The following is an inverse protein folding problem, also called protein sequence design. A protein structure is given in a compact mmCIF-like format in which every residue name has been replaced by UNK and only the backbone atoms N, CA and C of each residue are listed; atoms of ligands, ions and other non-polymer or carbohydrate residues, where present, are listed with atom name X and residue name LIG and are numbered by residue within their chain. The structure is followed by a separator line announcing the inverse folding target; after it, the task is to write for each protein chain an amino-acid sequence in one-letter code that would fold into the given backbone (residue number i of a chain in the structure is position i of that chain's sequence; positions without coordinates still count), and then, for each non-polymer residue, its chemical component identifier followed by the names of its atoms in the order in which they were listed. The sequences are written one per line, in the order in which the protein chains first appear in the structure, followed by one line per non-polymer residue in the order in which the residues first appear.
data_IF_056889621216
#
_entry.id   IF_056889621216
#
_cell.length_a   1.000
_cell.length_b   1.000
_cell.length_c   1.000
_cell.angle_alpha   90.00
_cell.angle_beta   90.00
_cell.angle_gamma   90.00
#
_symmetry.space_group_name_H-M   'P 1'
#
loop_
_entity.id
_entity.type
_entity.pdbx_description
1 polymer ?
#
# COMPACT_ATOMS: atom_id res chain seq x y z
N UNK A 1 -13.45 3.20 1.91
CA UNK A 1 -13.65 4.34 1.51
C UNK A 1 -11.65 4.73 1.65
N UNK A 2 -10.88 4.20 0.59
CA UNK A 2 -9.54 4.79 0.96
C UNK A 2 -9.05 6.40 0.86
N UNK A 3 -8.29 7.01 1.57
CA UNK A 3 -7.99 7.99 1.69
C UNK A 3 -6.61 8.13 1.81
N UNK A 4 -6.61 9.27 0.21
CA UNK A 4 -5.58 9.77 -0.88
C UNK A 4 -4.66 10.93 0.13
N UNK A 5 -3.42 10.69 0.45
CA UNK A 5 -2.64 12.00 0.96
C UNK A 5 -1.41 12.02 0.53
N UNK A 6 -0.99 12.46 -0.87
CA UNK A 6 0.31 12.52 -1.04
C UNK A 6 0.55 11.11 -1.48
N UNK A 7 2.15 10.76 -1.57
CA UNK A 7 2.45 9.52 -1.55
C UNK A 7 2.51 8.92 -0.26
N UNK A 8 1.39 8.91 0.77
CA UNK A 8 0.78 7.90 1.67
C UNK A 8 -0.32 7.42 1.23
N UNK A 9 -0.95 6.38 1.51
CA UNK A 9 -2.84 5.55 1.30
C UNK A 9 -2.77 4.93 2.39
N UNK A 10 -4.12 5.52 3.16
CA UNK A 10 -4.55 5.00 4.21
C UNK A 10 -5.28 3.59 3.52
N UNK A 11 -5.19 2.75 4.02
CA UNK A 11 -6.27 1.60 3.75
C UNK A 11 -7.56 1.52 4.46
N UNK A 12 -8.67 1.46 3.95
CA UNK A 12 -9.40 1.29 5.18
C UNK A 12 -9.83 -0.26 5.25
N UNK A 13 -10.11 -0.57 4.35
CA UNK A 13 -10.44 -2.04 4.33
C UNK A 13 -10.67 -3.00 2.44
N UNK A 14 -9.92 -4.60 2.73
CA UNK A 14 -10.11 -5.03 1.52
C UNK A 14 -11.09 -6.22 1.70
N UNK A 15 -12.13 -6.34 0.84
CA UNK A 15 -12.97 -7.83 0.84
C UNK A 15 -12.03 -8.82 -0.29
N UNK A 16 -12.32 -10.12 0.19
CA UNK A 16 -12.51 -11.39 -1.04
C UNK A 16 -13.28 -12.23 -0.99
N UNK A 17 -13.82 -12.36 -1.85
CA UNK A 17 -14.79 -13.18 -2.38
C UNK A 17 -14.02 -14.73 -2.83
N UNK A 18 -12.75 -14.55 -3.19
CA UNK A 18 -12.16 -15.82 -4.11
C UNK A 18 -10.74 -15.97 -3.21
N UNK A 19 -10.20 -17.44 -2.85
CA UNK A 19 -8.94 -17.29 -2.51
C UNK A 19 -8.15 -16.43 -3.32
N UNK A 20 -7.09 -15.69 -2.34
CA UNK A 20 -5.53 -15.05 -2.80
C UNK A 20 -6.15 -13.39 -3.45
N UNK A 21 -7.58 -12.91 -3.73
CA UNK A 21 -7.75 -11.56 -4.34
C UNK A 21 -7.48 -10.88 -3.99
N UNK A 22 -7.33 -10.82 -2.47
CA UNK A 22 -7.45 -9.49 -1.81
C UNK A 22 -5.44 -9.59 -1.76
N UNK A 23 -4.74 -10.72 -1.60
CA UNK A 23 -3.41 -10.58 -1.85
C UNK A 23 -3.03 -9.72 -3.32
N UNK A 24 -3.73 -10.28 -4.09
CA UNK A 24 -2.95 -10.29 -5.43
C UNK A 24 -3.65 -8.49 -5.74
N UNK A 25 -4.64 -7.86 -5.14
CA UNK A 25 -5.50 -6.43 -5.21
C UNK A 25 -3.62 -5.53 -4.70
N UNK A 26 -3.45 -5.83 -3.53
CA UNK A 26 -2.51 -5.40 -2.95
C UNK A 26 -1.35 -5.49 -3.44
N UNK A 27 -0.73 -6.32 -3.74
CA UNK A 27 0.31 -6.86 -4.44
C UNK A 27 0.95 -5.83 -5.86
N UNK A 28 -0.34 -6.04 -6.51
CA UNK A 28 -0.71 -5.50 -7.96
C UNK A 28 -0.68 -3.48 -7.42
N UNK A 29 -1.67 -3.39 -6.73
CA UNK A 29 -1.41 -1.80 -5.87
C UNK A 29 0.21 -1.56 -5.16
N UNK A 30 1.09 -1.93 -4.19
CA UNK A 30 1.84 -2.01 -4.01
C UNK A 30 2.97 -1.52 -5.49
N UNK A 31 3.19 -2.34 -5.83
CA UNK A 31 3.93 -2.09 -7.36
C UNK A 31 3.77 -0.98 -7.93
N UNK A 32 2.44 -0.76 -8.31
CA UNK A 32 2.20 0.77 -9.50
C UNK A 32 2.56 1.49 -8.18
N UNK A 33 2.15 1.67 -6.86
CA UNK A 33 2.21 2.97 -5.95
C UNK A 33 3.74 3.44 -6.20
N UNK A 34 4.66 2.18 -5.41
CA UNK A 34 6.08 2.40 -5.46
C UNK A 34 6.65 2.94 -7.11
N UNK A 35 5.86 2.84 -7.63
CA UNK A 35 6.70 3.15 -9.62
C UNK A 35 6.48 4.52 -9.58
N UNK A 36 5.14 5.17 -9.31
CA UNK A 36 4.80 6.04 -9.19
C UNK A 36 5.07 7.54 -7.79
N UNK A 37 6.31 6.69 -7.22
CA UNK A 37 6.57 7.57 -6.16
C UNK A 37 5.75 7.19 -4.43
N UNK A 38 4.91 6.46 -4.71
CA UNK A 38 4.58 5.98 -3.27
C UNK A 38 5.04 5.27 -2.30
N UNK A 39 4.99 5.66 -1.04
CA UNK A 39 6.05 5.46 -0.09
C UNK A 39 5.80 4.72 1.40
N UNK A 40 4.29 4.97 1.67
CA UNK A 40 3.80 4.24 2.86
C UNK A 40 2.19 3.80 2.83
N UNK A 41 2.02 2.79 3.16
CA UNK A 41 0.66 2.44 3.02
C UNK A 41 0.62 1.72 4.69
N UNK A 42 -0.63 2.63 5.06
CA UNK A 42 -0.80 2.23 6.38
C UNK A 42 -2.22 1.39 6.04
N UNK A 43 -1.96 0.41 7.03
CA UNK A 43 -3.06 -0.78 7.04
C UNK A 43 -3.62 -0.51 8.54
N UNK A 44 -3.50 0.05 9.30
CA UNK A 44 -4.09 0.95 10.83
C UNK A 44 -4.02 -0.22 11.42
N UNK A 45 -4.25 -1.32 11.78
CA UNK A 45 -3.84 -2.57 12.49
C UNK A 45 -3.31 -3.67 12.13
N UNK A 46 -2.04 -4.13 12.34
CA UNK A 46 -1.25 -5.11 12.60
C UNK A 46 -2.37 -6.51 12.76
N UNK A 47 -2.66 -7.37 11.99
CA UNK A 47 -3.21 -8.84 11.80
C UNK A 47 -2.41 -9.26 11.06
N UNK A 48 -2.76 -11.16 11.21
CA UNK A 48 -2.25 -11.84 10.79
C UNK A 48 -2.05 -12.06 8.94
N UNK A 49 -2.96 -11.62 8.47
CA UNK A 49 -3.09 -11.29 7.06
C UNK A 49 -1.94 -10.17 6.50
N UNK A 50 -2.09 -9.07 7.44
CA UNK A 50 -1.61 -7.64 6.96
C UNK A 50 0.47 -8.22 7.41
N UNK A 51 0.70 -9.03 8.21
CA UNK A 51 1.61 -9.25 8.18
C UNK A 51 2.34 -10.53 7.97
N UNK A 52 1.51 -11.51 6.78
CA UNK A 52 1.83 -12.14 6.03
C UNK A 52 1.70 -11.93 4.67
N UNK A 53 1.83 -10.42 4.77
CA UNK A 53 1.80 -9.79 3.17
C UNK A 53 3.22 -8.70 3.84
N UNK A 54 3.67 -8.92 4.54
CA UNK A 54 4.84 -7.81 4.84
C UNK A 54 4.66 -6.62 5.59
N UNK A 55 3.61 -6.73 6.29
CA UNK A 55 3.24 -5.37 7.05
C UNK A 55 3.98 -5.28 8.34
N UNK A 56 4.97 -4.08 9.14
CA UNK A 56 5.30 -4.25 10.00
C UNK A 56 4.56 -3.04 11.04
N UNK A 57 4.79 -3.17 12.28
CA UNK A 57 4.67 -2.26 12.83
C UNK A 57 5.60 -1.22 13.46
N UNK A 58 5.94 0.22 13.33
CA UNK A 58 6.00 1.21 13.43
C UNK A 58 5.95 2.08 14.64
N UNK A 59 7.15 2.43 15.44
CA UNK A 59 6.54 3.72 16.66
C UNK A 59 5.46 4.72 15.93
N UNK A 60 4.21 4.62 16.67
CA UNK A 60 3.95 6.11 16.12
C UNK A 60 4.28 7.29 16.23
N UNK A 61 5.40 7.82 16.58
CA UNK A 61 5.99 8.91 16.15
C UNK A 61 6.56 8.89 14.99
N UNK A 62 7.55 7.86 14.21
CA UNK A 62 7.58 7.70 12.99
C UNK A 62 6.44 7.91 12.02
N UNK A 63 5.75 6.73 12.45
CA UNK A 63 4.34 7.07 11.41
C UNK A 63 4.07 8.32 11.07
N UNK A 64 3.96 9.57 12.38
CA UNK A 64 4.01 10.75 12.08
C UNK A 64 4.73 11.43 11.83
N UNK A 65 6.00 11.66 11.55
CA UNK A 65 6.74 12.30 11.07
C UNK A 65 6.58 11.48 9.41
N UNK A 66 6.50 10.29 9.29
CA UNK A 66 5.59 9.56 7.53
C UNK A 66 4.78 10.42 7.09
N UNK A 67 3.33 10.69 7.97
CA UNK A 67 2.57 11.04 7.09
C UNK A 67 2.71 13.15 7.25
N UNK A 68 3.36 13.11 7.92
CA UNK A 68 3.52 14.98 7.95
C UNK A 68 4.62 14.95 6.96
N UNK A 69 5.21 14.44 6.21
CA UNK A 69 6.16 14.51 5.44
C UNK A 69 5.47 14.07 3.97
N UNK A 70 5.15 13.33 3.73
CA UNK A 70 4.92 12.46 2.58
C UNK A 70 2.86 12.89 2.08
N UNK A 71 1.98 13.63 3.30
CA UNK A 71 1.35 14.18 2.87
C UNK A 71 1.28 15.26 1.58
N UNK A 72 2.67 16.01 1.58
CA UNK A 72 3.12 16.92 0.70
C UNK A 72 3.55 16.81 -0.66
N UNK A 73 3.88 15.51 -0.85
CA UNK A 73 4.61 14.71 -1.61
C UNK A 73 3.22 13.95 -2.85
N UNK A 74 3.48 15.01 -3.77
CA UNK A 74 1.93 14.47 -4.87
C UNK A 74 2.18 13.55 -5.79
N UNK A 75 1.45 12.53 -5.94
CA UNK A 75 1.96 11.53 -7.04
C UNK A 75 1.67 11.93 -8.73
N UNK A 76 1.84 11.75 -9.43
CA UNK A 76 1.56 12.20 -10.55
C UNK A 76 -0.28 12.17 -10.73
N UNK A 77 0.03 13.44 -11.83
CA UNK A 77 -1.84 13.86 -11.28
C UNK A 77 -2.63 12.71 -11.87
N UNK A 78 -2.70 12.11 -12.82
CA UNK A 78 -2.63 10.93 -13.64
C UNK A 78 -3.28 9.41 -12.63
N UNK A 79 -2.58 9.61 -11.73
CA UNK A 79 -2.55 8.19 -10.44
C UNK A 79 -3.72 7.90 -10.29
N UNK A 80 -4.60 8.17 -9.96
CA UNK A 80 -5.76 8.03 -9.29
C UNK A 80 -7.12 8.00 -10.50
N UNK A 81 -6.67 8.05 -11.58
CA UNK A 81 -7.91 7.98 -13.14
C UNK A 81 -8.31 6.19 -13.14
N UNK A 82 -8.85 5.65 -13.04
CA UNK A 82 -9.40 4.32 -13.54
C UNK A 82 -8.91 3.84 -14.72
N UNK A 83 -7.99 3.07 -14.13
CA UNK A 83 -7.57 2.09 -15.21
C UNK A 83 -7.12 0.82 -15.03
N UNK A 84 -7.22 -0.08 -15.91
CA UNK A 84 -6.21 -1.57 -15.47
C UNK A 84 -5.05 -2.08 -15.50
N UNK A 85 -4.60 -2.01 -14.22
CA UNK A 85 -3.18 -2.67 -13.48
C UNK A 85 -2.72 -3.39 -13.71
N UNK A 86 -3.44 -4.92 -13.71
CA UNK A 86 -3.16 -6.52 -13.79
C UNK A 86 -4.56 -6.60 -14.91
N UNK A 87 -3.90 -7.83 -16.01
CA UNK A 87 -4.83 -8.38 -17.24
C UNK A 87 -3.83 -10.17 -16.55
N UNK A 88 -5.14 -11.09 -16.05
CA UNK A 88 -4.82 -12.12 -16.05
C UNK A 88 -4.00 -12.90 -17.17
N UNK A 89 -3.45 -13.85 -17.13
CA UNK A 89 -2.11 -14.43 -18.74
C UNK A 89 -0.73 -13.60 -19.24
N UNK A 90 -0.51 -12.40 -18.43
CA UNK A 90 0.31 -11.75 -18.65
C UNK A 90 1.41 -11.75 -17.53
N UNK A 91 2.59 -12.48 -17.53
CA UNK A 91 3.69 -12.96 -17.31
C UNK A 91 4.65 -12.12 -16.31
N UNK A 92 4.06 -11.03 -15.93
CA UNK A 92 4.87 -10.07 -15.08
C UNK A 92 4.72 -10.82 -13.46
N UNK A 93 5.11 -11.69 -13.08
CA UNK A 93 5.33 -11.48 -11.26
C UNK A 93 6.55 -12.25 -11.08
N UNK A 94 7.29 -11.93 -12.02
CA UNK A 94 8.85 -12.29 -11.56
C UNK A 94 9.89 -11.15 -11.15
N UNK A 95 9.89 -11.21 -9.79
CA UNK A 95 10.91 -10.02 -8.87
C UNK A 95 10.17 -9.46 -8.95
N UNK A 96 9.36 -9.16 -7.32
CA UNK A 96 8.76 -7.93 -6.68
C UNK A 96 9.14 -8.13 -5.85
N UNK A 97 10.30 -7.40 -5.17
CA UNK A 97 11.16 -7.31 -4.24
C UNK A 97 10.41 -6.22 -3.62
N UNK A 98 9.72 -6.09 -2.57
CA UNK A 98 9.37 -4.36 -1.68
C UNK A 98 10.73 -4.00 -1.03
N UNK A 99 11.46 -3.13 -1.95
CA UNK A 99 12.75 -2.38 -0.90
C UNK A 99 12.00 -0.69 -1.25
N UNK A 100 11.01 -0.06 -1.50
CA UNK A 100 10.43 0.90 -1.35
C UNK A 100 9.41 1.38 -0.80
N UNK A 101 8.31 0.61 -0.41
CA UNK A 101 6.94 1.09 0.11
C UNK A 101 7.26 0.28 1.50
N UNK A 102 6.81 1.05 2.12
CA UNK A 102 6.71 0.57 3.90
C UNK A 102 5.11 -0.06 3.69
N UNK A 103 4.81 -0.92 4.20
CA UNK A 103 3.49 -1.27 4.65
C UNK A 103 3.44 -1.20 6.41
N UNK A 104 2.69 -0.29 6.94
CA UNK A 104 3.20 -0.18 8.63
C UNK A 104 1.90 0.12 8.80
N UNK A 105 1.93 -0.70 10.20
CA UNK A 105 0.77 0.27 11.25
C UNK A 105 1.08 0.95 12.78
N UNK A 106 0.45 2.22 12.51
CA UNK A 106 0.62 2.76 13.54
C UNK A 106 0.41 2.30 14.97
N UNK A 107 1.23 1.87 15.81
CA UNK A 107 1.11 1.35 17.14
C UNK A 107 0.12 2.21 17.96
N UNK A 108 -1.09 1.63 18.45
CA UNK A 108 -1.96 1.81 19.18
C UNK A 108 -1.25 2.27 20.60
N UNK A 109 -1.28 3.38 21.02
CA UNK A 109 -0.47 3.43 22.60
C UNK A 109 -1.35 4.34 23.08
#
# INVERSE_FOLDING_TARGET
MASRRGALFCGESMFSRQENASKTALLVFCAEFTRHGGKLIDCQVLNSHTASLGAIEIPRRDYLDHLAALRQQPLASRFWVPRTLFLPGSECFRHIFYWGVIIAAAELV
#
